data_IF_277976293608
#
_entry.id   IF_277976293608
#
_cell.length_a   1.000
_cell.length_b   1.000
_cell.length_c   1.000
_cell.angle_alpha   90.00
_cell.angle_beta   90.00
_cell.angle_gamma   90.00
#
_symmetry.space_group_name_H-M   'P 1'
#
loop_
_entity.id
_entity.type
_entity.pdbx_description
1 polymer ?
#
# COMPACT_ATOMS: atom_id res chain seq x y z
N UNK A 1 -1.92 -17.17 20.93
CA UNK A 1 -2.45 -17.97 20.46
C UNK A 1 -3.53 -17.28 21.02
N UNK A 2 -4.54 -16.38 20.66
CA UNK A 2 -5.84 -15.88 20.30
C UNK A 2 -6.60 -15.97 19.44
N UNK A 3 -7.66 -16.46 19.09
CA UNK A 3 -7.85 -16.08 18.10
C UNK A 3 -9.12 -17.69 17.33
N UNK A 4 -8.49 -18.83 17.01
CA UNK A 4 -9.57 -19.79 16.32
C UNK A 4 -10.26 -20.36 17.72
N UNK A 5 -11.50 -20.39 17.64
CA UNK A 5 -12.66 -20.83 19.14
C UNK A 5 -12.96 -19.49 19.52
N UNK A 6 -12.95 -18.13 19.50
CA UNK A 6 -13.71 -17.46 20.52
C UNK A 6 -14.20 -16.36 19.53
N UNK A 7 -15.60 -16.64 19.99
CA UNK A 7 -16.61 -15.91 19.21
C UNK A 7 -17.10 -14.76 19.78
N UNK A 8 -16.70 -13.75 20.32
CA UNK A 8 -17.17 -12.17 21.05
C UNK A 8 -17.83 -11.30 19.60
N UNK A 9 -19.04 -11.13 19.52
CA UNK A 9 -19.46 -10.09 18.60
C UNK A 9 -19.40 -9.36 19.29
N UNK A 10 -19.16 -8.88 20.33
CA UNK A 10 -19.47 -7.27 20.81
C UNK A 10 -17.42 -6.59 21.12
N UNK A 11 -16.44 -7.54 20.36
CA UNK A 11 -15.14 -6.79 20.39
C UNK A 11 -15.11 -5.21 19.77
N UNK A 12 -14.55 -4.41 20.79
CA UNK A 12 -15.14 -2.57 20.20
C UNK A 12 -13.37 -2.33 19.63
N UNK A 13 -12.19 -2.66 19.85
CA UNK A 13 -11.04 -2.35 19.39
C UNK A 13 -10.51 -3.65 19.06
N UNK A 14 -9.63 -4.01 17.89
CA UNK A 14 -8.35 -4.92 17.57
C UNK A 14 -7.25 -3.79 17.72
N UNK A 15 -6.31 -4.63 18.39
CA UNK A 15 -4.81 -3.10 18.57
C UNK A 15 -3.70 -4.33 17.96
N UNK A 16 -3.11 -4.24 16.99
CA UNK A 16 -2.19 -4.83 16.60
C UNK A 16 -0.91 -3.87 17.31
N UNK A 17 0.08 -4.44 17.89
CA UNK A 17 0.98 -3.85 18.65
C UNK A 17 2.71 -3.58 17.69
N UNK A 18 2.60 -5.18 17.07
CA UNK A 18 3.73 -4.70 15.66
C UNK A 18 3.07 -5.72 14.38
N UNK A 19 3.43 -5.55 13.48
CA UNK A 19 3.10 -5.55 12.46
C UNK A 19 2.76 -6.76 11.70
N UNK A 20 2.16 -7.47 11.63
CA UNK A 20 1.27 -9.11 10.81
C UNK A 20 2.13 -9.20 10.10
N UNK A 21 2.42 -10.61 9.68
CA UNK A 21 3.14 -11.21 8.78
C UNK A 21 2.76 -11.23 7.45
N UNK A 22 1.58 -10.78 6.92
CA UNK A 22 0.86 -10.47 5.91
C UNK A 22 -0.43 -10.02 6.28
N UNK A 23 -1.08 -9.61 5.18
CA UNK A 23 -2.29 -9.07 5.05
C UNK A 23 -3.36 -9.98 5.31
N UNK A 24 -3.49 -11.10 4.75
CA UNK A 24 -4.57 -12.13 4.94
C UNK A 24 -4.50 -12.32 6.92
N UNK A 25 -3.53 -12.74 7.35
CA UNK A 25 -3.39 -12.45 8.86
C UNK A 25 -4.40 -11.07 9.59
N UNK A 26 -3.56 -10.45 9.19
CA UNK A 26 -4.48 -9.30 9.37
C UNK A 26 -6.13 -8.93 9.27
N UNK A 27 -6.27 -9.44 8.08
CA UNK A 27 -7.97 -8.75 7.19
C UNK A 27 -8.58 -10.19 8.71
N UNK A 28 -8.42 -11.24 8.57
CA UNK A 28 -8.69 -12.08 9.40
C UNK A 28 -8.48 -11.79 11.28
N UNK A 29 -7.74 -11.35 11.49
CA UNK A 29 -7.34 -10.53 12.97
C UNK A 29 -8.49 -9.09 13.23
N UNK A 30 -8.32 -8.75 12.24
CA UNK A 30 -9.48 -7.29 12.35
C UNK A 30 -10.99 -7.51 12.11
N UNK A 31 -11.33 -8.47 11.20
CA UNK A 31 -12.36 -8.92 11.09
C UNK A 31 -13.31 -9.84 12.40
N UNK A 32 -12.90 -9.63 13.64
CA UNK A 32 -13.26 -10.20 14.56
C UNK A 32 -13.95 -9.03 15.22
N UNK A 33 -13.45 -7.79 14.99
CA UNK A 33 -14.30 -6.55 15.61
C UNK A 33 -16.02 -6.41 15.43
N UNK A 34 -16.64 -5.67 15.98
CA UNK A 34 -17.50 -5.10 15.21
C UNK A 34 -18.99 -6.22 14.29
N UNK A 35 -18.50 -7.84 14.69
CA UNK A 35 -19.70 -8.42 14.25
C UNK A 35 -21.05 -8.21 14.79
N UNK A 36 -21.15 -7.78 15.75
CA UNK A 36 -22.62 -7.32 16.08
C UNK A 36 -23.00 -5.81 15.22
N UNK A 37 -22.31 -5.09 14.31
CA UNK A 37 -22.19 -4.26 13.30
C UNK A 37 -22.25 -2.99 14.14
N UNK A 38 -22.06 -3.18 15.24
CA UNK A 38 -21.84 -1.49 16.14
C UNK A 38 -20.58 -1.55 15.58
N UNK A 39 -20.28 0.23 16.02
CA UNK A 39 -19.15 0.64 15.97
C UNK A 39 -17.81 0.22 16.13
N UNK A 40 -16.43 -0.53 15.51
CA UNK A 40 -15.66 -1.18 16.27
C UNK A 40 -14.46 -0.18 15.45
N UNK A 41 -13.56 -0.03 15.88
CA UNK A 41 -12.20 0.18 15.85
C UNK A 41 -11.33 -0.53 15.49
N UNK A 42 -9.91 -0.44 15.15
CA UNK A 42 -8.88 -1.07 14.33
C UNK A 42 -7.65 -0.16 14.20
N UNK A 43 -6.23 -1.07 15.06
CA UNK A 43 -5.20 0.21 15.40
C UNK A 43 -4.00 -0.54 15.18
N UNK A 44 -3.41 -0.56 14.04
CA UNK A 44 -2.05 -0.82 14.05
C UNK A 44 -0.78 -0.16 14.36
N UNK A 45 0.00 -0.54 15.10
CA UNK A 45 1.17 -0.05 15.48
C UNK A 45 2.30 -0.70 14.19
N UNK A 46 2.62 0.49 14.02
CA UNK A 46 4.17 0.20 12.66
C UNK A 46 5.52 0.51 12.66
N UNK A 47 6.18 0.43 12.90
CA UNK A 47 7.83 0.70 12.73
C UNK A 47 8.11 -0.46 11.47
N UNK A 48 9.50 0.68 10.82
CA UNK A 48 10.28 0.17 9.73
C UNK A 48 11.13 -1.45 9.99
N UNK A 49 11.33 -1.33 11.83
CA UNK A 49 11.95 -2.31 12.41
C UNK A 49 11.36 -3.81 12.73
N UNK A 50 10.10 -3.15 13.02
CA UNK A 50 9.60 -4.79 12.57
C UNK A 50 9.40 -5.71 11.54
N UNK A 51 9.70 -4.62 10.43
CA UNK A 51 9.54 -5.63 9.11
C UNK A 51 11.49 -6.10 9.43
N UNK A 52 12.36 -5.18 9.67
CA UNK A 52 13.25 -6.12 9.70
C UNK A 52 14.03 -7.22 10.97
N UNK A 53 13.46 -6.92 11.77
CA UNK A 53 13.08 -8.36 12.78
C UNK A 53 11.98 -9.68 11.83
N UNK A 54 10.96 -9.11 11.29
CA UNK A 54 10.17 -10.39 10.99
C UNK A 54 10.81 -11.13 9.54
N UNK A 55 11.81 -9.98 8.43
CA UNK A 55 12.74 -10.11 7.41
C UNK A 55 13.63 -11.56 7.84
N UNK A 56 14.48 -11.00 9.02
CA UNK A 56 15.53 -11.61 9.66
C UNK A 56 14.95 -13.46 10.32
N UNK A 57 13.91 -13.20 10.95
CA UNK A 57 13.24 -14.56 11.31
C UNK A 57 13.15 -15.36 10.30
N UNK A 58 12.32 -14.73 9.16
CA UNK A 58 11.75 -15.67 7.78
C UNK A 58 13.23 -16.19 7.32
N UNK A 59 13.81 -15.17 7.14
CA UNK A 59 15.26 -16.05 6.73
C UNK A 59 16.06 -17.33 7.84
N UNK A 60 15.78 -17.09 8.56
CA UNK A 60 16.49 -18.15 9.85
C UNK A 60 15.86 -19.78 9.23
N UNK A 61 14.33 -19.50 9.37
CA UNK A 61 13.43 -20.49 9.07
C UNK A 61 13.61 -21.22 7.70
N UNK A 62 14.61 -21.41 7.02
CA UNK A 62 15.14 -22.22 5.76
C UNK A 62 14.02 -22.39 5.02
N UNK A 63 13.34 -21.85 4.68
CA UNK A 63 11.69 -22.88 3.49
C UNK A 63 11.78 -22.37 2.07
N UNK A 64 11.41 -23.10 1.58
CA UNK A 64 11.29 -23.56 -0.07
C UNK A 64 10.34 -22.03 -0.60
N UNK A 65 9.25 -21.77 0.29
CA UNK A 65 7.89 -20.94 0.25
C UNK A 65 9.06 -19.23 0.83
N UNK A 66 10.35 -19.38 1.01
CA UNK A 66 10.78 -18.03 1.69
C UNK A 66 10.53 -16.71 0.82
N UNK A 67 10.77 -16.99 -0.38
CA UNK A 67 10.50 -15.94 -1.25
C UNK A 67 8.96 -15.22 -1.34
N UNK A 68 8.21 -16.30 -1.46
CA UNK A 68 6.82 -15.60 -1.01
C UNK A 68 6.29 -15.11 0.04
N UNK A 69 6.82 -16.10 1.35
CA UNK A 69 6.31 -15.10 2.85
C UNK A 69 7.16 -13.81 2.86
N UNK A 70 8.72 -13.47 2.13
CA UNK A 70 8.86 -12.16 1.90
C UNK A 70 7.80 -11.25 1.44
N UNK A 71 7.73 -11.77 0.19
CA UNK A 71 6.44 -10.79 -0.27
C UNK A 71 5.35 -10.66 0.10
N UNK A 72 4.66 -11.39 1.17
CA UNK A 72 3.57 -11.30 1.28
C UNK A 72 4.22 -9.83 2.83
N UNK A 73 4.97 -10.23 3.46
CA UNK A 73 5.81 -9.27 4.26
C UNK A 73 5.82 -7.73 3.93
N UNK A 74 6.08 -7.63 2.87
CA UNK A 74 6.70 -6.30 1.56
C UNK A 74 5.12 -5.85 1.80
N UNK A 75 4.44 -6.60 1.52
CA UNK A 75 2.82 -5.98 0.95
C UNK A 75 2.34 -5.82 2.18
N UNK A 76 2.20 -6.10 3.43
CA UNK A 76 2.15 -6.38 4.71
C UNK A 76 2.29 -4.61 4.81
N UNK A 77 4.10 -4.09 4.61
CA UNK A 77 4.44 -2.90 5.07
C UNK A 77 3.67 -2.18 3.81
N UNK A 78 4.05 -2.22 2.87
CA UNK A 78 2.93 -1.23 1.85
C UNK A 78 1.90 -1.22 2.32
N UNK A 79 1.06 -1.78 2.87
CA UNK A 79 -0.69 -1.32 3.34
C UNK A 79 -0.26 -0.58 4.46
N UNK A 80 0.68 -0.55 5.43
CA UNK A 80 0.90 0.02 6.59
C UNK A 80 1.46 1.13 6.07
N UNK A 81 2.53 1.45 5.10
CA UNK A 81 2.73 3.03 4.39
C UNK A 81 1.98 3.55 3.94
N UNK A 82 0.91 2.80 3.54
CA UNK A 82 0.04 3.59 2.17
C UNK A 82 -1.02 4.42 2.10
N UNK A 83 -0.76 5.55 1.24
CA UNK A 83 -1.56 6.96 1.04
C UNK A 83 -2.59 6.90 0.66
N UNK A 84 -3.34 5.75 -0.02
CA UNK A 84 -4.39 5.18 -0.45
C UNK A 84 -5.30 4.95 0.70
N UNK A 85 -6.92 5.04 0.72
CA UNK A 85 -7.78 4.29 1.22
C UNK A 85 -7.45 3.09 2.04
N UNK A 86 -7.11 2.47 2.97
CA UNK A 86 -7.07 1.23 3.97
C UNK A 86 -7.87 0.74 3.32
N UNK A 87 -9.49 0.40 3.37
CA UNK A 87 -10.25 -0.76 2.93
C UNK A 87 -10.15 -1.10 1.70
N UNK A 88 -10.12 0.23 0.73
CA UNK A 88 -9.78 -0.05 -0.64
C UNK A 88 -8.64 -1.09 -1.16
N UNK A 89 -7.58 -0.52 -0.14
CA UNK A 89 -6.04 -1.74 -0.67
C UNK A 89 -6.39 -3.04 0.25
N UNK A 90 -7.14 -3.32 1.13
CA UNK A 90 -7.91 -4.62 1.93
C UNK A 90 -8.75 -5.33 0.94
N UNK A 91 -9.65 -4.67 -0.14
CA UNK A 91 -10.74 -5.48 -0.94
C UNK A 91 -9.72 -5.47 -2.15
N UNK A 92 -9.00 -4.79 -2.76
CA UNK A 92 -8.30 -5.34 -4.06
C UNK A 92 -7.26 -6.10 -3.66
N UNK A 93 -6.80 -6.10 -2.54
CA UNK A 93 -6.03 -7.28 -2.14
C UNK A 93 -6.63 -8.78 -2.38
N UNK A 94 -8.05 -8.86 -1.82
CA UNK A 94 -8.77 -9.85 -2.72
C UNK A 94 -9.23 -10.05 -4.13
N UNK A 95 -8.80 -9.25 -4.77
CA UNK A 95 -9.47 -9.03 -6.44
C UNK A 95 -10.79 -8.40 -5.92
N UNK A 96 -11.63 -7.51 -4.65
CA UNK A 96 -12.98 -6.85 -5.10
C UNK A 96 -12.23 -5.50 -5.43
N UNK A 97 -13.52 -5.11 -7.01
CA UNK A 97 -13.05 -3.75 -7.24
C UNK A 97 -13.86 -2.69 -6.88
N UNK A 98 -13.15 -1.88 -6.20
CA UNK A 98 -13.95 -0.81 -5.51
C UNK A 98 -13.56 0.66 -5.80
N UNK A 99 -14.26 1.49 -6.65
CA UNK A 99 -13.86 2.49 -6.97
C UNK A 99 -13.99 3.69 -5.52
N UNK A 100 -14.67 3.39 -4.75
CA UNK A 100 -14.98 4.78 -3.48
C UNK A 100 -14.04 4.60 -2.77
N UNK A 101 -13.50 5.53 -2.14
CA UNK A 101 -13.04 5.36 -1.01
C UNK A 101 -14.27 5.42 0.44
N UNK A 102 -13.31 5.26 1.35
CA UNK A 102 -14.42 4.67 2.22
C UNK A 102 -15.10 5.18 3.17
N UNK A 103 -13.92 6.58 3.56
CA UNK A 103 -14.97 7.85 4.75
C UNK A 103 -14.19 7.55 5.57
N UNK A 104 -13.66 5.69 6.00
CA UNK A 104 -13.74 5.83 7.77
C UNK A 104 -12.66 5.55 8.17
N UNK A 105 -11.54 5.56 6.92
CA UNK A 105 -9.99 4.79 7.84
C UNK A 105 -9.15 5.93 8.29
N UNK A 106 -8.33 6.28 8.67
CA UNK A 106 -7.52 6.77 9.25
C UNK A 106 -6.70 7.97 7.82
N UNK A 107 -6.54 7.41 6.46
CA UNK A 107 -6.25 7.81 5.36
C UNK A 107 -7.35 8.70 5.15
N UNK A 108 -8.42 8.10 4.63
CA UNK A 108 -9.98 9.04 4.67
C UNK A 108 -10.07 10.36 5.46
N UNK A 109 -9.82 10.05 6.58
CA UNK A 109 -10.10 11.05 7.76
C UNK A 109 -8.79 12.25 7.73
N UNK A 110 -8.14 11.63 7.29
CA UNK A 110 -6.33 13.02 6.93
C UNK A 110 -5.82 12.67 5.41
N UNK A 111 -6.52 12.67 4.69
CA UNK A 111 -6.34 12.46 3.42
C UNK A 111 -5.17 13.23 2.97
N UNK A 112 -4.01 12.83 2.26
CA UNK A 112 -2.47 13.43 1.59
C UNK A 112 -3.31 14.52 0.40
N UNK A 113 -2.14 15.89 0.17
CA UNK A 113 -2.38 16.20 -1.18
C UNK A 113 -1.93 15.29 -2.36
N UNK A 114 -3.37 14.96 -3.10
CA UNK A 114 -3.50 14.40 -4.44
C UNK A 114 -3.62 15.62 -5.21
N UNK A 115 -3.13 15.18 -6.53
CA UNK A 115 -2.99 15.60 -8.05
C UNK A 115 -3.82 14.79 -8.55
N UNK A 116 -4.47 15.28 -9.99
CA UNK A 116 -4.98 14.77 -11.44
C UNK A 116 -3.75 13.81 -11.87
N UNK A 117 -3.53 12.72 -11.11
CA UNK A 117 -2.62 11.67 -12.08
C UNK A 117 -2.77 10.73 -13.04
N UNK A 118 -4.12 11.48 -13.74
CA UNK A 118 -4.80 10.26 -14.70
C UNK A 118 -3.73 9.82 -16.03
N UNK A 119 -2.87 10.82 -16.42
CA UNK A 119 -1.80 10.66 -17.68
C UNK A 119 -1.02 9.87 -17.00
N UNK A 120 -0.03 9.99 -16.22
CA UNK A 120 0.77 9.07 -14.98
C UNK A 120 0.04 7.69 -15.23
N UNK A 121 -1.20 7.79 -14.53
CA UNK A 121 -1.81 6.51 -14.63
C UNK A 121 -2.01 5.49 -16.26
N UNK A 122 -2.38 6.42 -17.02
CA UNK A 122 -2.47 5.82 -18.28
C UNK A 122 -1.27 5.50 -19.24
N UNK A 123 0.10 5.86 -19.06
CA UNK A 123 1.42 5.62 -19.49
C UNK A 123 1.74 4.45 -19.14
N UNK A 124 1.30 4.38 -17.13
CA UNK A 124 1.62 2.53 -16.79
C UNK A 124 1.26 1.72 -17.22
N UNK A 125 -0.26 1.68 -17.51
CA UNK A 125 -1.74 0.76 -17.76
C UNK A 125 -1.40 0.58 -19.00
N UNK A 126 -1.03 1.46 -20.08
CA UNK A 126 -0.32 1.44 -21.31
C UNK A 126 0.79 0.58 -21.82
N UNK A 127 1.66 0.73 -20.64
CA UNK A 127 3.30 0.31 -20.83
C UNK A 127 2.81 -1.31 -20.59
N UNK A 128 2.06 -1.79 -19.33
CA UNK A 128 1.82 -2.94 -18.73
C UNK A 128 0.95 -3.70 -19.56
N UNK A 129 0.19 -2.93 -20.54
CA UNK A 129 -0.52 -4.08 -21.63
C UNK A 129 0.77 -4.17 -22.80
N UNK A 130 1.48 -3.34 -23.35
CA UNK A 130 2.12 -3.38 -24.65
C UNK A 130 3.55 -4.34 -23.80
N UNK A 131 3.99 -4.39 -22.67
CA UNK A 131 4.83 -5.31 -22.43
C UNK A 131 3.46 -6.84 -21.99
N UNK A 132 2.74 -6.80 -22.68
CA UNK A 132 2.29 -8.03 -22.59
C UNK A 132 1.66 -8.54 -21.30
N UNK A 133 1.90 -7.81 -20.14
CA UNK A 133 1.68 -8.26 -18.71
C UNK A 133 2.38 -9.50 -18.29
N UNK A 134 3.53 -9.79 -18.85
CA UNK A 134 4.67 -10.79 -18.61
C UNK A 134 5.90 -9.95 -17.90
N UNK A 135 5.92 -9.15 -16.93
CA UNK A 135 7.14 -8.28 -16.43
C UNK A 135 6.90 -7.81 -15.23
N UNK A 136 7.67 -7.52 -14.56
CA UNK A 136 7.14 -6.90 -12.93
C UNK A 136 7.42 -5.41 -13.28
N UNK A 137 7.25 -5.42 -11.94
CA UNK A 137 7.24 -3.59 -11.86
C UNK A 137 8.46 -2.72 -12.18
N UNK A 138 9.37 -3.43 -11.90
CA UNK A 138 11.09 -2.61 -11.82
C UNK A 138 11.20 -2.82 -13.32
N UNK A 139 10.84 -3.72 -14.46
CA UNK A 139 11.29 -3.35 -15.96
C UNK A 139 10.04 -2.39 -16.62
N UNK A 140 8.94 -2.65 -15.78
CA UNK A 140 7.77 -1.50 -16.14
C UNK A 140 8.28 0.08 -16.14
N UNK A 141 8.87 -0.02 -15.18
CA UNK A 141 9.33 1.48 -14.77
C UNK A 141 10.47 2.04 -15.51
N UNK A 142 11.73 1.00 -16.09
CA UNK A 142 12.89 0.66 -16.62
C UNK A 142 12.17 1.25 -17.84
N UNK A 143 11.22 0.53 -19.07
CA UNK A 143 10.75 1.06 -19.75
C UNK A 143 10.08 2.45 -19.91
N UNK A 144 9.16 2.51 -19.02
CA UNK A 144 8.54 3.72 -18.78
C UNK A 144 9.89 5.20 -18.98
N UNK A 145 11.09 4.79 -17.96
CA UNK A 145 12.22 5.79 -17.91
C UNK A 145 12.97 5.47 -19.18
N UNK A 146 12.79 4.76 -20.28
CA UNK A 146 13.84 4.66 -21.89
C UNK A 146 15.14 4.16 -20.73
N UNK A 147 15.10 3.15 -20.00
CA UNK A 147 16.44 2.18 -19.82
C UNK A 147 17.00 1.85 -20.36
N UNK A 148 18.65 1.55 -20.74
CA UNK A 148 19.31 1.29 -21.76
C UNK A 148 19.53 -0.01 -21.16
N UNK A 149 19.59 -0.47 -20.25
CA UNK A 149 19.79 -1.81 -19.83
C UNK A 149 19.51 -3.26 -21.02
N UNK A 150 20.58 -3.89 -20.54
CA UNK A 150 21.03 -5.06 -22.01
C UNK A 150 19.59 -5.91 -22.00
N UNK A 151 19.00 -6.25 -20.96
CA UNK A 151 17.84 -6.99 -20.91
C UNK A 151 16.56 -6.20 -21.58
N UNK A 152 16.22 -4.89 -21.47
CA UNK A 152 15.86 -4.18 -22.10
C UNK A 152 15.41 -4.45 -23.65
N UNK A 153 16.61 -3.84 -24.30
CA UNK A 153 17.11 -4.03 -25.30
C UNK A 153 16.99 -5.81 -25.84
N UNK A 154 17.56 -6.66 -25.31
CA UNK A 154 17.18 -8.21 -25.89
C UNK A 154 15.96 -8.78 -26.09
N UNK A 155 14.87 -7.97 -24.93
CA UNK A 155 13.49 -8.33 -24.90
C UNK A 155 12.92 -7.20 -25.79
N UNK A 156 13.52 -6.42 -26.88
CA UNK A 156 12.74 -5.71 -27.96
C UNK A 156 11.76 -4.86 -27.12
N UNK A 157 11.85 -4.38 -25.91
CA UNK A 157 10.93 -3.47 -24.94
C UNK A 157 11.37 -2.32 -25.44
N UNK A 158 12.46 -2.01 -26.22
CA UNK A 158 12.48 -0.17 -26.31
C UNK A 158 11.91 0.20 -27.67
N UNK A 159 11.23 -0.88 -28.86
CA UNK A 159 11.07 -0.82 -29.79
C UNK A 159 9.18 -0.37 -29.34
N UNK A 160 8.59 -0.15 -28.64
CA UNK A 160 7.00 -0.08 -27.84
C UNK A 160 7.13 1.60 -27.91
N UNK A 161 5.44 2.38 -27.86
CA UNK A 161 5.42 3.34 -27.92
C UNK A 161 5.80 4.28 -26.42
N UNK A 162 5.32 3.38 -25.56
CA UNK A 162 5.05 3.60 -24.08
C UNK A 162 6.85 3.70 -23.31
N UNK A 163 7.92 3.62 -24.30
CA UNK A 163 9.47 3.46 -24.05
C UNK A 163 10.01 4.83 -24.16
N UNK A 164 9.96 5.44 -22.50
CA UNK A 164 10.73 6.73 -22.63
C UNK A 164 9.64 7.60 -21.79
N UNK A 165 8.52 7.03 -22.13
CA UNK A 165 7.24 8.12 -22.50
C UNK A 165 7.18 8.66 -20.94
N UNK A 166 7.94 8.48 -19.75
CA UNK A 166 7.84 9.11 -18.49
C UNK A 166 9.23 9.06 -17.85
N UNK A 167 10.12 9.97 -19.18
CA UNK A 167 11.74 9.81 -18.57
C UNK A 167 11.66 11.22 -18.01
N UNK A 168 10.90 11.63 -17.45
CA UNK A 168 11.01 13.47 -16.58
C UNK A 168 10.64 12.93 -15.00
N UNK A 169 10.27 11.31 -14.90
CA UNK A 169 9.89 11.13 -13.35
C UNK A 169 10.69 9.75 -13.22
N UNK A 170 10.96 10.23 -11.52
CA UNK A 170 12.47 9.72 -11.05
C UNK A 170 11.90 8.33 -10.55
N UNK A 171 12.82 7.34 -10.38
CA UNK A 171 12.75 5.61 -10.41
C UNK A 171 11.85 5.63 -9.05
N UNK A 172 11.87 5.85 -8.40
CA UNK A 172 11.29 5.95 -6.91
C UNK A 172 9.70 6.61 -6.92
N UNK A 173 10.01 7.53 -7.90
CA UNK A 173 8.42 8.46 -8.27
C UNK A 173 7.63 7.04 -8.54
N UNK A 174 7.63 6.39 -9.58
CA UNK A 174 7.14 5.60 -10.48
C UNK A 174 6.95 4.68 -9.97
N UNK A 175 7.80 3.86 -9.12
CA UNK A 175 7.79 3.05 -7.85
C UNK A 175 6.38 3.12 -6.83
N UNK A 176 6.39 4.38 -6.54
CA UNK A 176 5.20 4.97 -5.61
C UNK A 176 4.09 5.16 -6.54
N UNK A 177 3.74 5.69 -7.47
CA UNK A 177 2.86 5.60 -9.03
C UNK A 177 2.04 4.03 -8.86
N UNK A 178 3.54 3.22 -9.63
CA UNK A 178 2.13 1.90 -9.62
C UNK A 178 2.23 1.46 -7.96
N UNK A 179 2.52 1.41 -7.16
CA UNK A 179 2.01 1.21 -5.91
C UNK A 179 1.21 1.60 -5.29
N UNK A 180 0.41 2.98 -5.59
CA UNK A 180 -0.94 3.39 -5.75
C UNK A 180 -1.71 3.02 -6.63
N UNK A 181 -1.40 2.41 -8.22
CA UNK A 181 -2.09 1.65 -8.82
C UNK A 181 -2.64 0.99 -8.10
N UNK A 182 -1.86 -0.39 -8.04
CA UNK A 182 -1.94 -1.63 -7.27
C UNK A 182 -2.67 -1.64 -5.78
N UNK A 183 -2.53 -0.22 -5.34
CA UNK A 183 -3.57 -0.06 -3.81
C UNK A 183 -5.28 0.39 -4.42
N UNK A 184 -5.20 1.20 -5.16
CA UNK A 184 -6.60 1.02 -6.38
C UNK A 184 -6.90 0.17 -6.80
N UNK A 185 -6.62 -1.10 -7.02
CA UNK A 185 -7.02 -1.89 -7.57
C UNK A 185 -7.01 -2.15 -9.41
N UNK A 186 -6.18 -1.23 -10.13
CA UNK A 186 -6.19 -1.23 -11.55
C UNK A 186 -4.96 -2.03 -12.05
N UNK A 187 -4.19 -2.57 -11.26
CA UNK A 187 -3.02 -3.32 -11.47
C UNK A 187 -3.33 -4.64 -10.21
N UNK A 188 -2.48 -5.99 -10.45
CA UNK A 188 -2.27 -6.91 -9.28
C UNK A 188 -0.96 -7.72 -9.66
N UNK A 189 -0.64 -8.25 -8.99
CA UNK A 189 0.79 -8.88 -8.69
C UNK A 189 0.46 -10.54 -8.91
N UNK A 190 0.74 -10.73 -9.52
CA UNK A 190 0.66 -12.43 -9.90
C UNK A 190 1.69 -13.39 -9.22
N UNK A 191 1.81 -13.75 -8.34
CA UNK A 191 2.64 -14.05 -7.40
C UNK A 191 2.81 -15.32 -7.87
N UNK A 192 1.77 -16.48 -8.28
CA UNK A 192 2.21 -17.56 -9.20
C UNK A 192 3.38 -17.55 -10.57
N UNK A 193 2.96 -16.64 -10.92
CA UNK A 193 3.74 -16.03 -11.94
C UNK A 193 4.59 -15.11 -12.09
N UNK A 194 5.94 -15.47 -11.04
CA UNK A 194 7.38 -14.82 -10.92
C UNK A 194 6.97 -13.24 -10.41
N UNK A 195 5.79 -12.62 -9.89
CA UNK A 195 5.34 -11.44 -9.52
C UNK A 195 5.46 -10.67 -10.90
N UNK A 196 4.98 -11.09 -11.77
CA UNK A 196 4.07 -10.12 -13.05
C UNK A 196 3.74 -9.55 -12.93
N UNK A 197 3.70 -7.95 -13.23
CA UNK A 197 2.20 -7.43 -12.78
C UNK A 197 1.14 -7.12 -14.05
N UNK A 198 0.08 -7.11 -13.77
CA UNK A 198 -1.26 -7.51 -14.82
C UNK A 198 -2.13 -6.49 -14.47
N UNK A 199 -2.89 -6.05 -15.32
CA UNK A 199 -4.27 -4.88 -15.47
C UNK A 199 -5.37 -6.42 -14.75
N UNK A 200 -6.33 -5.39 -14.11
CA UNK A 200 -7.54 -6.03 -13.27
C UNK A 200 -9.04 -4.79 -14.69
N UNK A 201 -9.84 -5.49 -14.41
CA UNK A 201 -10.99 -4.87 -15.24
C UNK A 201 -11.39 -3.39 -15.24
N UNK A 202 -10.74 -3.05 -13.66
CA UNK A 202 -10.70 -1.56 -13.37
C UNK A 202 -9.84 -0.65 -14.47
N UNK A 203 -8.92 -1.33 -14.54
CA UNK A 203 -7.79 -0.54 -15.72
C UNK A 203 -8.21 -0.04 -17.01
N UNK A 204 -9.27 -0.61 -17.41
CA UNK A 204 -10.24 0.09 -18.54
C UNK A 204 -10.85 1.03 -18.26
N UNK A 205 -11.13 1.52 -17.13
CA UNK A 205 -11.98 2.84 -17.19
C UNK A 205 -11.28 3.59 -16.98
N UNK A 206 -10.08 4.06 -16.82
CA UNK A 206 -8.75 4.52 -16.78
C UNK A 206 -8.81 5.21 -18.38
N UNK A 207 -8.12 3.68 -19.06
CA UNK A 207 -7.95 3.54 -20.91
C UNK A 207 -8.65 4.18 -21.39
N UNK A 208 -9.84 3.85 -20.78
CA UNK A 208 -10.78 4.15 -22.30
C UNK A 208 -12.21 4.96 -21.94
N UNK A 209 -12.55 4.90 -20.77
CA UNK A 209 -13.79 5.29 -20.16
C UNK A 209 -13.63 7.11 -19.13
N UNK A 210 -12.15 7.31 -19.05
CA UNK A 210 -12.00 8.49 -19.13
C UNK A 210 -11.88 8.57 -17.59
N UNK A 211 -12.03 7.39 -16.89
CA UNK A 211 -11.68 8.02 -15.16
C UNK A 211 -10.81 8.54 -14.68
N UNK A 212 -10.98 9.55 -13.70
CA UNK A 212 -9.52 10.50 -13.08
C UNK A 212 -8.82 9.97 -12.29
N UNK A 213 -7.72 9.25 -12.92
CA UNK A 213 -6.86 8.57 -11.34
C UNK A 213 -6.15 10.35 -10.37
N UNK A 214 -6.34 10.38 -9.03
CA UNK A 214 -6.16 11.21 -7.97
C UNK A 214 -4.72 9.92 -7.55
N UNK A 215 -3.45 10.72 -7.84
CA UNK A 215 -2.13 9.99 -7.02
C UNK A 215 -1.75 11.18 -6.37
N UNK A 216 -0.50 10.88 -5.44
CA UNK A 216 -0.06 11.59 -4.01
C UNK A 216 1.55 11.75 -4.73
N UNK A 217 2.04 12.40 -4.49
CA UNK A 217 3.11 12.80 -5.17
C UNK A 217 4.25 12.24 -3.45
N UNK A 218 5.49 11.68 -3.63
CA UNK A 218 6.90 11.04 -2.90
C UNK A 218 7.08 12.00 -2.07
N UNK A 219 7.19 13.75 -2.36
CA UNK A 219 7.15 14.70 -1.62
C UNK A 219 6.20 15.13 -0.41
N UNK A 220 5.40 14.84 -0.84
CA UNK A 220 3.86 15.27 -0.03
C UNK A 220 3.72 14.45 1.07
N UNK A 221 4.42 12.53 1.18
CA UNK A 221 4.78 12.18 2.24
C UNK A 221 5.39 12.49 3.33
N UNK A 222 6.86 12.94 2.83
CA UNK A 222 7.89 13.34 3.19
C UNK A 222 7.67 15.08 4.41
N UNK A 223 6.77 15.77 2.85
CA UNK A 223 6.18 17.11 3.77
C UNK A 223 5.42 16.25 5.55
N UNK A 224 4.22 15.87 5.38
CA UNK A 224 3.72 15.20 6.30
C UNK A 224 4.31 14.25 7.45
N UNK A 225 5.50 13.48 7.12
CA UNK A 225 6.04 13.00 8.35
C UNK A 225 6.63 13.93 8.95
N UNK A 226 7.32 15.38 8.39
CA UNK A 226 7.71 15.91 9.13
C UNK A 226 6.94 16.95 9.94
N UNK A 227 5.84 17.33 9.21
CA UNK A 227 4.87 18.01 9.99
C UNK A 227 3.77 17.23 11.23
N UNK A 228 3.75 16.24 11.10
CA UNK A 228 3.45 15.30 12.17
C UNK A 228 4.28 14.93 13.40
N UNK A 229 5.59 14.96 12.91
CA UNK A 229 6.85 14.91 13.85
C UNK A 229 7.01 16.38 14.85
N UNK A 230 6.56 17.62 13.92
CA UNK A 230 6.79 18.42 14.87
C UNK A 230 5.89 18.90 15.57
N UNK A 231 4.23 18.12 15.30
CA UNK A 231 3.12 18.17 16.26
C UNK A 231 3.66 17.44 17.45
N UNK A 232 4.01 16.29 17.03
CA UNK A 232 4.73 15.42 18.32
C UNK A 232 5.27 15.82 19.11
N UNK A 233 6.25 16.40 18.86
CA UNK A 233 7.55 17.28 19.70
C UNK A 233 6.51 18.41 20.51
N UNK A 234 5.54 19.39 19.90
CA UNK A 234 4.76 20.35 20.80
C UNK A 234 4.09 19.57 21.63
N UNK A 235 3.28 18.54 20.78
CA UNK A 235 2.50 17.79 22.22
C UNK A 235 3.47 17.10 23.46
N UNK A 236 4.51 16.98 23.15
CA UNK A 236 5.15 16.18 24.00
C UNK A 236 5.97 17.24 25.16
N UNK A 237 6.10 18.64 25.06
CA UNK A 237 5.72 19.50 25.88
C UNK A 237 5.07 19.62 27.14
N UNK A 238 5.83 19.00 28.23
CA UNK A 238 4.74 18.81 29.83
C UNK A 238 4.02 19.78 30.13
N UNK A 239 2.72 19.86 29.77
CA UNK A 239 1.86 20.64 30.38
C UNK A 239 2.00 20.17 32.18
N UNK A 240 2.38 21.57 32.72
CA UNK A 240 2.05 21.24 33.77
C UNK A 240 0.73 20.90 34.17
N UNK A 241 0.44 19.80 34.55
CA UNK A 241 -1.02 19.65 35.66
C UNK A 241 -0.05 20.13 36.77
N UNK A 242 -1.07 21.47 36.74
CA UNK A 242 -1.69 21.71 38.19
C UNK A 242 -2.50 20.63 39.47
N UNK A 243 -1.56 20.34 39.88
CA UNK A 243 -1.49 19.56 41.58
C UNK A 243 -3.09 20.00 42.14
N UNK A 244 -4.24 20.03 41.54
CA UNK A 244 -5.18 20.94 41.87
C UNK A 244 -6.53 19.54 42.32
N UNK A 245 -6.40 18.56 41.49
CA UNK A 245 -7.12 17.41 41.03
C UNK A 245 -7.38 16.41 42.37
N UNK A 246 -6.23 16.55 43.40
CA UNK A 246 -6.08 15.52 44.55
C UNK A 246 -6.79 15.80 45.52
N UNK A 247 -6.93 17.14 46.18
CA UNK A 247 -7.18 17.34 47.82
C UNK A 247 -8.70 17.38 47.28
N UNK A 248 -9.42 16.40 46.35
CA UNK A 248 -10.96 16.31 46.72
C UNK A 248 -11.69 14.77 46.92
N UNK A 249 -10.76 13.63 47.72
CA UNK A 249 -11.35 12.45 47.57
C UNK A 249 -11.16 12.60 49.21
#
# INVERSE_FOLDING_TARGET
AFGMGIDKSNIRWVIHYNLPKNIESYYQEIGRAGRDGAKADTLLFYSYQDVMVLQDILKKNESDMLGLKIAKLDRMRQYAEAVGCRRRILLSYFSEDVAEDCGNCDVCKNPPKAFDGTVIAQKALSAIYRLQQSVGMTTVIDVLRGSGKREIMERGYHNIKTYGAGSDIPFLEWQHYLLQLLNYGYIEIAHDQHGEVKLTPASRRVLFENEKVQLVRFATIKERQKAEKARAKESAKPQRVRDELFEKL
#
